data_IF_327860271898
#
_entry.id   IF_327860271898
#
_cell.length_a   1.000
_cell.length_b   1.000
_cell.length_c   1.000
_cell.angle_alpha   90.00
_cell.angle_beta   90.00
_cell.angle_gamma   90.00
#
_symmetry.space_group_name_H-M   'P 1'
#
loop_
_entity.id
_entity.type
_entity.pdbx_description
1 polymer ?
#
# COMPACT_ATOMS: atom_id res chain seq x y z
N UNK A 1 -51.66 -22.53 26.65
CA UNK A 1 -50.35 -22.91 26.50
C UNK A 1 -49.97 -21.92 25.97
N UNK A 2 -49.08 -21.15 26.85
CA UNK A 2 -48.03 -19.80 25.98
C UNK A 2 -46.96 -20.49 25.24
N UNK A 3 -46.93 -20.47 23.75
CA UNK A 3 -45.49 -20.60 23.50
C UNK A 3 -45.11 -19.00 23.63
N UNK A 4 -43.62 -18.93 24.06
CA UNK A 4 -43.36 -17.87 24.12
C UNK A 4 -41.92 -17.89 23.16
N UNK A 5 -41.90 -16.84 22.00
CA UNK A 5 -41.19 -16.77 20.72
C UNK A 5 -39.81 -16.50 21.50
N UNK A 6 -38.57 -16.92 21.81
CA UNK A 6 -37.35 -16.25 21.82
C UNK A 6 -36.75 -15.72 20.61
N UNK A 7 -36.69 -14.60 19.72
CA UNK A 7 -36.37 -13.61 18.74
C UNK A 7 -34.93 -13.61 19.41
N UNK A 8 -33.72 -14.65 18.88
CA UNK A 8 -32.22 -14.28 18.93
C UNK A 8 -31.94 -13.11 18.24
N UNK A 9 -31.67 -11.83 18.78
CA UNK A 9 -30.73 -10.82 18.27
C UNK A 9 -29.44 -10.86 18.34
N UNK A 10 -28.84 -11.56 17.14
CA UNK A 10 -27.57 -11.84 17.12
C UNK A 10 -26.75 -10.02 16.44
N UNK A 11 -26.63 -8.83 17.60
CA UNK A 11 -25.84 -7.52 17.50
C UNK A 11 -24.69 -8.17 16.93
N UNK A 12 -24.04 -7.91 15.91
CA UNK A 12 -23.09 -7.83 15.24
C UNK A 12 -22.32 -6.40 15.48
N UNK A 13 -21.34 -6.53 16.70
CA UNK A 13 -20.73 -5.25 17.61
C UNK A 13 -19.55 -5.53 16.43
N UNK A 14 -19.69 -4.59 15.40
CA UNK A 14 -18.85 -4.03 14.66
C UNK A 14 -17.51 -3.17 15.59
N UNK A 15 -16.38 -4.22 15.79
CA UNK A 15 -15.57 -3.68 16.99
C UNK A 15 -14.86 -2.77 16.20
N UNK A 16 -14.76 -1.43 16.30
CA UNK A 16 -13.59 -0.15 16.10
C UNK A 16 -12.39 -1.39 16.04
N UNK A 17 -11.10 -1.07 15.83
CA UNK A 17 -10.16 -1.72 15.85
C UNK A 17 -9.68 -1.47 16.79
N UNK A 18 -9.24 -1.82 17.90
CA UNK A 18 -8.85 -1.60 18.95
C UNK A 18 -7.23 -0.51 18.93
N UNK A 19 -7.49 0.82 19.65
CA UNK A 19 -6.09 1.59 19.52
C UNK A 19 -5.02 1.09 20.19
N UNK A 20 -4.65 -0.33 19.89
CA UNK A 20 -3.66 -1.32 20.16
C UNK A 20 -2.73 -1.82 18.78
N UNK A 21 -3.92 -1.72 17.84
CA UNK A 21 -3.24 -2.99 16.49
C UNK A 21 -2.40 -1.46 15.89
N UNK A 22 -1.23 -1.15 14.87
CA UNK A 22 -0.85 -0.52 14.30
C UNK A 22 -1.89 -0.56 13.14
N UNK A 23 -2.49 0.08 12.19
CA UNK A 23 -2.97 0.13 11.03
C UNK A 23 -2.30 -1.28 10.24
N UNK A 24 -0.54 -0.61 10.14
CA UNK A 24 -0.14 -1.57 9.48
C UNK A 24 0.21 -3.08 9.34
N UNK A 25 -0.49 -3.21 10.62
CA UNK A 25 -0.23 -4.72 10.98
C UNK A 25 -1.65 -5.44 10.39
N UNK A 26 -2.41 -4.68 10.25
CA UNK A 26 -3.69 -5.23 9.33
C UNK A 26 -3.49 -5.60 7.84
N UNK A 27 -2.08 -5.19 7.29
CA UNK A 27 -2.00 -5.33 5.75
C UNK A 27 -1.30 -6.87 5.99
N UNK A 28 -2.04 -7.38 4.47
CA UNK A 28 -1.38 -8.12 3.73
C UNK A 28 0.24 -8.13 3.94
N UNK A 29 1.13 -9.26 3.74
CA UNK A 29 2.30 -9.69 3.38
C UNK A 29 2.98 -8.87 2.23
N UNK A 30 1.99 -9.14 0.80
CA UNK A 30 2.44 -8.07 0.27
C UNK A 30 2.25 -6.77 -0.10
N UNK A 31 1.55 -6.08 0.58
CA UNK A 31 0.78 -5.07 0.68
C UNK A 31 1.86 -4.15 1.58
N UNK A 32 2.23 -4.78 2.87
CA UNK A 32 3.40 -4.33 3.92
C UNK A 32 4.72 -4.13 3.12
N UNK A 33 5.00 -4.65 1.95
CA UNK A 33 6.26 -4.92 1.27
C UNK A 33 6.78 -3.66 -0.08
N UNK A 34 4.80 -3.58 -0.55
CA UNK A 34 4.60 -1.76 -0.73
C UNK A 34 4.98 -0.81 -0.17
N UNK A 35 4.60 -0.83 0.99
CA UNK A 35 4.29 0.22 1.43
C UNK A 35 5.47 0.56 2.83
N UNK A 36 6.48 -0.47 2.85
CA UNK A 36 7.57 -0.45 3.16
C UNK A 36 8.92 0.53 2.21
N UNK A 37 8.57 -0.50 1.01
CA UNK A 37 9.52 0.15 -0.70
C UNK A 37 9.25 1.84 -0.76
N UNK A 38 7.93 2.34 -0.54
CA UNK A 38 7.68 3.64 -0.37
C UNK A 38 7.72 4.33 1.00
N UNK A 39 7.98 3.84 1.95
CA UNK A 39 8.64 4.34 3.35
C UNK A 39 9.99 4.50 3.34
N UNK A 40 10.86 3.84 2.51
CA UNK A 40 12.26 3.69 2.63
C UNK A 40 12.42 5.02 1.71
N UNK A 41 11.78 4.76 0.65
CA UNK A 41 11.87 6.33 -0.59
C UNK A 41 11.53 7.50 -0.02
N UNK A 42 10.58 7.58 0.84
CA UNK A 42 10.38 8.77 1.53
C UNK A 42 11.33 9.23 2.70
N UNK A 43 11.42 8.38 3.37
CA UNK A 43 12.23 8.60 4.95
C UNK A 43 13.89 8.73 4.70
N UNK A 44 14.28 8.21 2.93
CA UNK A 44 16.26 8.32 2.69
C UNK A 44 15.48 9.72 1.63
N UNK A 45 15.09 10.82 1.02
CA UNK A 45 14.68 11.85 0.50
C UNK A 45 15.28 12.59 1.72
N UNK A 46 16.19 13.48 0.86
CA UNK A 46 16.95 14.63 1.40
C UNK A 46 16.31 15.51 2.32
N UNK A 47 14.79 16.08 1.48
CA UNK A 47 14.42 17.09 2.29
C UNK A 47 13.38 16.38 3.38
N UNK A 48 13.11 15.05 3.51
CA UNK A 48 12.54 14.25 5.13
C UNK A 48 13.13 15.17 6.22
N UNK A 49 12.54 15.61 7.26
CA UNK A 49 13.14 15.65 8.41
C UNK A 49 12.98 14.65 9.52
N UNK A 50 11.43 14.30 9.07
CA UNK A 50 11.08 13.48 10.66
C UNK A 50 10.56 12.26 9.87
N UNK A 51 10.90 10.82 10.52
CA UNK A 51 10.33 9.76 9.85
C UNK A 51 8.82 9.53 9.70
N UNK A 52 8.50 8.96 8.78
CA UNK A 52 6.75 8.76 8.05
C UNK A 52 7.13 7.42 8.24
N UNK A 53 5.54 6.97 9.21
CA UNK A 53 4.77 5.76 8.81
C UNK A 53 3.33 5.61 7.89
N UNK A 54 3.82 4.67 7.91
CA UNK A 54 2.08 4.23 7.39
C UNK A 54 1.13 4.58 8.25
N UNK A 55 0.01 5.13 8.01
CA UNK A 55 -1.34 5.67 8.85
C UNK A 55 -2.41 5.36 8.33
N UNK A 56 -3.09 5.34 7.04
CA UNK A 56 -4.66 4.34 6.32
C UNK A 56 -4.23 4.32 5.35
N UNK A 57 -4.81 2.99 4.55
CA UNK A 57 -4.79 2.65 3.35
C UNK A 57 -6.19 4.14 2.85
N UNK A 58 -6.27 4.05 1.13
CA UNK A 58 -7.37 4.97 0.47
C UNK A 58 -7.97 3.79 -0.40
N UNK A 59 -6.95 3.49 -1.17
CA UNK A 59 -7.17 2.48 -2.29
C UNK A 59 -6.36 1.27 -2.90
N UNK A 60 -7.06 0.65 -2.81
CA UNK A 60 -5.94 -1.05 -3.18
C UNK A 60 -6.62 -1.96 -4.26
N UNK A 61 -5.86 -2.46 -4.85
CA UNK A 61 -6.22 -3.63 -5.84
C UNK A 61 -4.90 -4.08 -6.12
N UNK A 62 -5.56 -5.55 -6.28
CA UNK A 62 -4.26 -6.50 -7.10
C UNK A 62 -4.81 -7.37 -7.57
N UNK A 63 -4.51 -7.85 -9.08
CA UNK A 63 -4.86 -8.35 -10.47
C UNK A 63 -3.34 -9.49 -10.34
N UNK A 64 -3.69 -10.91 -10.52
CA UNK A 64 -3.35 -12.09 -11.30
C UNK A 64 -2.81 -11.65 -12.52
N UNK A 65 -1.45 -11.44 -12.37
CA UNK A 65 -0.56 -11.32 -13.87
C UNK A 65 -0.46 -12.46 -14.64
N UNK A 66 -0.56 -14.05 -14.44
CA UNK A 66 0.08 -14.82 -14.84
C UNK A 66 1.23 -15.51 -14.57
N UNK A 67 1.17 -17.00 -13.70
CA UNK A 67 2.58 -17.66 -13.61
C UNK A 67 2.88 -17.43 -12.05
N UNK A 68 1.76 -17.24 -11.41
CA UNK A 68 1.45 -16.99 -9.94
C UNK A 68 1.97 -15.43 -9.33
N UNK A 69 2.34 -14.35 -10.15
CA UNK A 69 2.56 -13.26 -10.15
C UNK A 69 1.33 -12.02 -9.94
N UNK A 70 1.44 -11.25 -9.34
CA UNK A 70 0.61 -10.26 -8.69
C UNK A 70 0.97 -8.99 -9.47
N UNK A 71 0.53 -8.32 -9.74
CA UNK A 71 0.38 -6.34 -10.03
C UNK A 71 -0.21 -6.09 -8.56
N UNK A 72 0.11 -5.38 -7.67
CA UNK A 72 -0.81 -4.33 -7.29
C UNK A 72 -0.37 -3.04 -7.09
N UNK A 73 -1.64 -2.25 -6.66
CA UNK A 73 -1.69 -0.98 -6.43
C UNK A 73 -2.28 -0.67 -5.43
N UNK A 74 -1.19 0.37 -4.61
CA UNK A 74 -1.83 0.95 -3.31
C UNK A 74 -1.72 2.05 -2.93
N UNK A 75 -2.48 3.12 -2.95
CA UNK A 75 -2.62 4.68 -2.65
C UNK A 75 -3.29 4.57 -0.97
N UNK A 76 -2.27 5.17 0.41
CA UNK A 76 -2.11 5.25 1.26
C UNK A 76 -1.77 6.35 1.62
N UNK A 77 -1.72 7.08 3.06
CA UNK A 77 -1.59 7.89 3.86
C UNK A 77 -0.39 7.84 4.73
N UNK A 78 0.60 8.59 4.18
CA UNK A 78 1.82 8.25 5.65
C UNK A 78 2.15 9.77 6.32
N UNK A 79 2.06 9.41 7.56
CA UNK A 79 2.23 10.14 8.69
C UNK A 79 3.07 10.48 9.56
N UNK A 80 3.64 12.03 9.74
CA UNK A 80 5.30 12.51 10.01
C UNK A 80 5.04 11.59 11.57
N UNK A 81 6.26 11.55 12.28
CA UNK A 81 5.72 11.09 13.88
C UNK A 81 7.12 11.80 14.42
N UNK A 82 6.98 11.52 15.62
CA UNK A 82 8.07 12.50 16.79
C UNK A 82 9.03 12.54 16.54
N UNK A 83 9.85 11.23 15.45
CA UNK A 83 10.96 10.74 15.72
C UNK A 83 11.71 11.85 14.13
N UNK A 84 12.99 12.02 14.62
CA UNK A 84 13.70 12.65 13.46
C UNK A 84 14.46 11.57 12.25
N UNK A 85 15.04 12.55 11.26
CA UNK A 85 15.72 11.59 9.80
C UNK A 85 16.68 10.85 11.03
N UNK A 86 17.42 9.79 11.21
CA UNK A 86 18.17 8.96 11.61
C UNK A 86 18.26 8.16 12.89
N UNK A 87 16.75 8.25 13.13
CA UNK A 87 16.92 7.74 14.57
C UNK A 87 16.55 6.00 14.03
N UNK A 88 17.57 5.20 15.08
CA UNK A 88 17.58 4.15 14.85
C UNK A 88 15.92 3.37 15.04
N UNK A 89 15.73 2.18 14.45
CA UNK A 89 14.46 1.03 14.67
C UNK A 89 13.54 2.21 14.93
N UNK A 90 12.60 3.07 14.31
CA UNK A 90 11.59 3.40 14.23
C UNK A 90 10.04 3.08 14.53
N UNK A 91 9.68 3.11 15.67
CA UNK A 91 8.78 2.42 15.08
C UNK A 91 7.53 3.05 16.37
N UNK A 92 6.21 2.32 16.55
CA UNK A 92 4.99 2.69 17.24
C UNK A 92 5.14 3.19 18.51
N UNK A 93 5.65 2.72 19.24
CA UNK A 93 6.26 2.52 20.75
C UNK A 93 6.48 4.01 21.00
N UNK A 94 7.77 4.76 20.36
CA UNK A 94 8.52 5.87 20.72
C UNK A 94 7.96 6.89 19.54
N UNK A 95 8.01 6.19 18.53
CA UNK A 95 7.91 7.30 17.44
C UNK A 95 6.37 7.47 16.92
N UNK A 96 5.55 8.33 17.92
CA UNK A 96 4.39 8.55 17.84
C UNK A 96 3.65 9.76 16.74
N UNK A 97 2.82 9.58 15.77
CA UNK A 97 2.36 10.25 14.81
C UNK A 97 2.03 12.15 16.19
N UNK A 98 2.64 12.90 15.01
CA UNK A 98 2.48 14.37 14.67
C UNK A 98 1.20 14.90 13.97
N UNK A 99 0.52 15.71 14.85
CA UNK A 99 -0.85 15.89 14.43
C UNK A 99 -0.59 17.69 13.49
N UNK A 100 0.46 18.63 14.19
CA UNK A 100 1.16 19.38 13.74
C UNK A 100 1.67 19.44 12.16
N UNK A 101 1.41 18.50 11.24
CA UNK A 101 1.94 18.16 10.23
C UNK A 101 1.19 17.58 9.29
N UNK A 102 1.09 18.21 7.72
CA UNK A 102 0.27 17.43 6.64
C UNK A 102 0.59 16.05 6.68
N UNK A 103 -0.24 15.28 6.21
CA UNK A 103 -0.16 13.93 5.79
C UNK A 103 0.67 14.01 4.36
N UNK A 104 1.26 12.80 4.09
CA UNK A 104 1.99 12.71 2.62
C UNK A 104 0.89 11.74 1.86
N UNK A 105 0.19 11.64 0.72
CA UNK A 105 -0.41 10.45 -0.10
C UNK A 105 0.60 10.02 -0.89
N UNK A 106 0.91 9.07 -0.78
CA UNK A 106 1.88 7.67 -1.38
C UNK A 106 1.07 6.71 -2.34
N UNK A 107 1.74 7.00 -3.27
CA UNK A 107 0.88 5.59 -4.27
C UNK A 107 2.05 5.36 -4.89
N UNK A 108 1.90 3.71 -4.64
CA UNK A 108 2.66 2.42 -5.15
C UNK A 108 2.00 1.58 -6.40
N UNK A 109 3.17 1.50 -7.28
CA UNK A 109 2.56 0.31 -8.00
C UNK A 109 3.80 -0.38 -8.24
N UNK A 110 3.65 -2.55 -8.33
CA UNK A 110 4.95 -3.19 -8.02
C UNK A 110 4.04 -4.42 -8.65
N UNK A 111 4.64 -5.45 -9.45
CA UNK A 111 4.85 -6.36 -9.52
C UNK A 111 5.40 -7.24 -8.12
N UNK A 112 4.54 -8.79 -7.70
CA UNK A 112 5.25 -9.33 -6.65
C UNK A 112 5.48 -10.85 -7.36
N UNK A 113 6.31 -11.87 -6.90
CA UNK A 113 6.05 -13.08 -7.17
C UNK A 113 6.83 -14.10 -6.40
N UNK A 114 6.29 -14.87 -5.54
CA UNK A 114 7.11 -15.77 -4.35
C UNK A 114 7.80 -14.45 -3.62
N UNK A 115 6.56 -13.75 -2.89
CA UNK A 115 6.55 -12.99 -1.91
C UNK A 115 8.01 -12.22 -2.41
N UNK A 116 8.43 -11.68 -3.74
CA UNK A 116 10.09 -10.93 -3.83
C UNK A 116 9.30 -10.27 -5.05
N UNK A 117 9.33 -8.48 -4.55
CA UNK A 117 8.95 -7.48 -5.51
C UNK A 117 9.58 -8.26 -6.31
N UNK A 118 8.79 -7.81 -7.95
CA UNK A 118 10.56 -8.33 -9.37
C UNK A 118 10.74 -6.92 -9.65
N UNK A 119 12.01 -6.37 -10.04
CA UNK A 119 12.60 -5.66 -10.28
C UNK A 119 11.83 -5.08 -11.87
N UNK A 120 11.46 -5.76 -12.56
CA UNK A 120 11.06 -5.44 -13.69
C UNK A 120 9.56 -5.88 -14.21
N UNK A 121 8.55 -5.00 -14.10
CA UNK A 121 8.49 -4.06 -14.44
C UNK A 121 8.93 -3.00 -13.38
N UNK A 122 10.27 -2.20 -13.08
CA UNK A 122 10.41 -1.04 -12.38
C UNK A 122 8.94 -1.00 -11.23
N UNK A 123 9.41 -1.24 -10.13
CA UNK A 123 8.33 -0.44 -8.79
C UNK A 123 8.07 1.08 -9.26
N UNK A 124 7.07 1.76 -9.22
CA UNK A 124 6.54 3.20 -9.53
C UNK A 124 6.05 3.36 -7.99
N UNK A 125 6.87 4.88 -7.40
CA UNK A 125 6.66 4.96 -5.97
C UNK A 125 6.20 6.73 -6.47
N UNK A 126 5.22 7.57 -5.46
CA UNK A 126 5.31 8.56 -5.56
C UNK A 126 4.43 8.82 -4.77
N UNK A 127 5.50 10.02 -3.37
CA UNK A 127 4.91 10.45 -2.36
C UNK A 127 4.45 11.86 -2.60
N UNK A 128 3.09 12.56 -2.68
CA UNK A 128 3.15 13.78 -2.29
C UNK A 128 2.70 14.37 -1.11
N UNK A 129 3.06 16.06 -0.84
CA UNK A 129 2.59 16.57 0.37
C UNK A 129 0.63 16.79 -0.14
N UNK A 130 -0.44 16.52 1.12
CA UNK A 130 -1.74 16.82 0.38
C UNK A 130 -1.75 18.24 -0.55
N UNK A 131 -1.41 19.59 0.36
CA UNK A 131 -1.42 21.01 -0.50
C UNK A 131 -0.84 20.61 -1.98
N UNK A 132 -0.13 19.65 -2.54
CA UNK A 132 0.39 19.51 -3.57
C UNK A 132 -0.18 18.28 -4.34
N UNK A 133 -1.20 17.85 -4.23
CA UNK A 133 -1.63 16.93 -4.18
C UNK A 133 -3.00 17.13 -5.42
N UNK A 134 -2.90 17.34 -6.57
CA UNK A 134 -4.25 18.03 -7.35
C UNK A 134 -4.98 16.16 -8.21
N UNK A 135 -5.85 16.83 -9.00
CA UNK A 135 -6.47 15.68 -9.25
C UNK A 135 -5.75 15.09 -10.54
N UNK A 136 -5.18 15.90 -11.28
CA UNK A 136 -3.99 15.80 -12.66
C UNK A 136 -3.16 14.26 -11.81
N UNK A 137 -2.38 14.84 -10.74
CA UNK A 137 -1.10 14.21 -9.95
C UNK A 137 -2.24 12.85 -10.13
N UNK A 138 -3.14 12.69 -8.71
CA UNK A 138 -3.68 11.69 -9.05
C UNK A 138 -4.21 10.61 -10.06
N UNK A 139 -4.72 11.21 -11.23
CA UNK A 139 -5.23 10.35 -12.65
C UNK A 139 -3.39 10.04 -13.26
N UNK A 140 -2.72 10.60 -13.10
CA UNK A 140 -1.46 10.38 -13.81
C UNK A 140 -0.83 9.46 -13.00
N UNK A 141 -0.80 9.26 -11.85
CA UNK A 141 -0.50 7.76 -10.82
C UNK A 141 -1.44 6.34 -11.69
N UNK A 142 -1.96 6.72 -11.25
CA UNK A 142 -3.36 6.26 -11.94
C UNK A 142 -2.83 5.07 -13.53
N UNK A 143 -2.89 5.90 -14.29
CA UNK A 143 -2.55 5.91 -15.83
C UNK A 143 -1.32 5.16 -15.77
N UNK A 144 -0.18 5.77 -15.05
CA UNK A 144 1.26 5.10 -14.84
C UNK A 144 0.85 4.01 -14.63
N UNK A 145 0.41 3.00 -12.91
CA UNK A 145 -0.14 2.18 -13.13
C UNK A 145 -0.62 1.24 -14.05
N UNK A 146 -1.79 1.51 -14.25
CA UNK A 146 -2.73 0.95 -15.42
C UNK A 146 -1.65 0.45 -17.03
N UNK A 147 -0.93 1.47 -17.14
CA UNK A 147 0.06 1.23 -18.60
C UNK A 147 1.04 -0.13 -18.30
N UNK A 148 1.39 0.06 -16.57
CA UNK A 148 2.99 -1.08 -16.19
C UNK A 148 1.96 -2.30 -15.92
N UNK A 149 0.77 -2.36 -15.81
CA UNK A 149 -0.04 -3.43 -15.69
C UNK A 149 -0.26 -4.29 -16.74
N UNK A 150 -0.65 -3.42 -18.17
CA UNK A 150 -0.89 -3.51 -19.23
C UNK A 150 0.06 -4.26 -20.28
N UNK A 151 1.56 -3.42 -19.89
CA UNK A 151 2.64 -4.34 -20.85
C UNK A 151 3.34 -5.50 -19.96
N UNK A 152 2.63 -6.27 -18.96
CA UNK A 152 3.46 -7.10 -19.08
C UNK A 152 2.89 -8.73 -19.33
N UNK A 153 1.12 -8.26 -20.19
CA UNK A 153 0.46 -8.67 -20.71
C UNK A 153 1.31 -9.38 -22.31
N UNK A 154 1.78 -8.46 -22.77
CA UNK A 154 2.61 -9.06 -23.94
C UNK A 154 3.65 -10.21 -24.01
N UNK A 155 2.81 -11.25 -23.99
CA UNK A 155 3.58 -12.67 -23.73
C UNK A 155 3.82 -12.35 -25.31
N UNK A 156 5.15 -12.35 -25.42
CA UNK A 156 6.20 -12.93 -27.02
C UNK A 156 5.61 -14.28 -26.97
N UNK A 157 5.01 -14.54 -27.94
CA UNK A 157 4.62 -15.93 -28.11
C UNK A 157 5.29 -16.45 -29.69
N UNK A 158 6.48 -16.51 -28.90
CA UNK A 158 7.62 -17.24 -29.95
C UNK A 158 8.35 -18.90 -29.17
N UNK A 159 7.34 -19.40 -30.32
CA UNK A 159 8.53 -21.08 -30.44
C UNK A 159 7.74 -22.44 -30.48
N UNK A 160 6.86 -22.48 -31.12
CA UNK A 160 6.42 -23.77 -31.46
C UNK A 160 6.45 -24.10 -32.66
N UNK A 161 7.00 -23.96 -33.88
CA UNK A 161 7.15 -24.39 -35.08
C UNK A 161 6.99 -26.41 -34.84
N UNK A 162 6.11 -26.65 -34.78
CA UNK A 162 6.15 -28.27 -35.27
C UNK A 162 6.91 -28.29 -36.58
N UNK A 163 8.25 -28.93 -36.99
CA UNK A 163 8.32 -29.99 -37.88
C UNK A 163 7.98 -31.42 -37.78
N UNK A 164 6.93 -31.70 -38.62
CA UNK A 164 6.72 -32.78 -39.01
C UNK A 164 7.68 -33.86 -39.81
#
# INVERSE_FOLDING_TARGET
MNQSLMVLVVIAAFLAPSEGQDAYDQLSNMEKKGVDLALENLNSHSSTQYHFRFFRSLKKFSTESGFGAWFIYHNFYAKATTCTKGTEEPNAKWCTFRNDKPLIECAVCYKIHSDNILSEPKPYISCVRKPSLTEDVQKKREEHCNKMQYSVGTISLLGSTGRE
#
